data_IF_116266326300
#
_entry.id   IF_116266326300
#
_cell.length_a   1.000
_cell.length_b   1.000
_cell.length_c   1.000
_cell.angle_alpha   90.00
_cell.angle_beta   90.00
_cell.angle_gamma   90.00
#
_symmetry.space_group_name_H-M   'P 1'
#
loop_
_entity.id
_entity.type
_entity.pdbx_description
1 polymer ?
#
# COMPACT_ATOMS: atom_id res chain seq x y z
N UNK A 1 14.97 -3.54 -21.93
CA UNK A 1 14.09 -3.57 -20.62
C UNK A 1 13.54 -2.05 -20.76
N UNK A 2 12.83 -1.42 -20.43
CA UNK A 2 11.90 -0.37 -20.14
C UNK A 2 11.83 -0.59 -18.70
N UNK A 3 11.98 1.15 -17.97
CA UNK A 3 11.41 1.45 -16.73
C UNK A 3 10.18 2.24 -16.60
N UNK A 4 8.77 1.96 -16.45
CA UNK A 4 7.53 2.99 -16.44
C UNK A 4 7.49 3.29 -14.90
N UNK A 5 7.48 3.93 -15.14
CA UNK A 5 6.75 5.01 -13.59
C UNK A 5 5.52 5.05 -13.55
N UNK A 6 5.16 4.44 -12.11
CA UNK A 6 3.58 4.33 -11.73
C UNK A 6 3.35 5.10 -10.39
N UNK A 7 2.40 5.55 -10.28
CA UNK A 7 1.54 5.73 -8.96
C UNK A 7 0.70 4.49 -8.92
N UNK A 8 0.95 3.29 -7.99
CA UNK A 8 0.17 2.53 -7.90
C UNK A 8 -1.09 2.61 -7.19
N UNK A 9 -0.79 3.97 -6.50
CA UNK A 9 -2.32 4.41 -5.92
C UNK A 9 -2.30 5.69 -5.98
N UNK A 10 -2.83 6.41 -6.70
CA UNK A 10 -3.24 7.41 -6.55
C UNK A 10 -4.55 7.97 -5.57
N UNK A 11 -3.80 8.43 -3.99
CA UNK A 11 -4.72 8.89 -2.90
C UNK A 11 -5.95 8.36 -2.72
N UNK A 12 -5.93 6.88 -2.44
CA UNK A 12 -7.26 6.33 -2.44
C UNK A 12 -7.19 6.47 -0.68
N UNK A 13 -8.61 6.69 -0.84
CA UNK A 13 -9.44 6.61 0.49
C UNK A 13 -9.67 5.43 1.10
N UNK A 14 -9.26 4.47 2.18
CA UNK A 14 -9.79 3.24 2.85
C UNK A 14 -10.90 3.18 3.35
N UNK A 15 -11.26 2.21 2.97
CA UNK A 15 -12.65 1.85 3.16
C UNK A 15 -11.89 1.46 5.16
N UNK A 16 -13.01 0.63 6.08
CA UNK A 16 -13.61 -0.33 7.14
C UNK A 16 -13.19 -1.56 6.35
N UNK A 17 -11.98 -2.22 6.96
CA UNK A 17 -11.13 -3.56 6.88
C UNK A 17 -10.46 -3.74 5.69
N UNK A 18 -9.65 -4.55 5.18
CA UNK A 18 -8.84 -4.32 4.42
C UNK A 18 -9.52 -4.60 3.18
N UNK A 19 -8.62 -3.83 2.18
CA UNK A 19 -9.28 -3.38 0.59
C UNK A 19 -8.00 -4.16 -0.02
N UNK A 20 -8.84 -4.65 -1.23
CA UNK A 20 -7.04 -4.58 -2.87
C UNK A 20 -6.72 -2.99 -3.15
N UNK A 21 -5.51 -2.55 -2.48
CA UNK A 21 -5.21 -1.21 -3.50
C UNK A 21 -4.57 -1.86 -4.59
N UNK A 22 -3.71 -2.60 -4.90
CA UNK A 22 -2.85 -2.97 -5.95
C UNK A 22 -2.83 -4.47 -6.27
N UNK A 23 -3.22 -4.54 -7.81
CA UNK A 23 -2.89 -6.57 -7.97
C UNK A 23 -1.87 -6.23 -9.24
N UNK A 24 -0.47 -6.63 -8.75
CA UNK A 24 0.49 -6.59 -10.29
C UNK A 24 0.34 -7.79 -11.32
N UNK A 25 -0.17 -6.81 -12.49
CA UNK A 25 -0.36 -6.91 -13.77
C UNK A 25 0.53 -7.84 -14.97
N UNK A 26 1.57 -7.85 -14.02
CA UNK A 26 2.66 -8.81 -15.19
C UNK A 26 4.14 -8.20 -14.59
N UNK A 27 4.99 -8.83 -15.14
CA UNK A 27 6.36 -8.40 -14.73
C UNK A 27 6.97 -8.24 -13.24
N UNK A 28 7.85 -7.49 -12.79
CA UNK A 28 8.32 -7.07 -11.51
C UNK A 28 7.77 -5.55 -11.34
N UNK A 29 6.62 -5.49 -10.22
CA UNK A 29 6.79 -4.08 -9.84
C UNK A 29 7.32 -3.77 -8.53
N UNK A 30 7.95 -2.81 -8.78
CA UNK A 30 8.97 -2.53 -7.55
C UNK A 30 7.80 -0.99 -7.02
N UNK A 31 7.39 -1.20 -5.36
CA UNK A 31 7.12 -0.12 -4.56
C UNK A 31 8.27 0.90 -4.36
N UNK A 32 8.14 1.84 -4.32
CA UNK A 32 9.08 3.13 -4.08
C UNK A 32 9.20 3.39 -2.89
N UNK A 33 7.83 4.09 -2.85
CA UNK A 33 7.27 4.77 -1.81
C UNK A 33 5.74 4.92 -0.89
N UNK A 34 5.09 5.04 0.35
CA UNK A 34 4.28 4.61 0.47
C UNK A 34 3.81 6.18 1.48
N UNK A 35 2.75 6.48 1.50
CA UNK A 35 2.10 7.63 2.24
C UNK A 35 1.24 7.12 2.68
N UNK A 36 0.49 7.63 3.89
CA UNK A 36 -0.48 7.16 4.89
C UNK A 36 -0.89 8.40 5.28
N UNK A 37 -2.16 9.38 4.57
CA UNK A 37 -2.72 10.34 5.45
C UNK A 37 -3.79 10.42 6.03
N UNK A 38 -3.66 11.03 7.55
CA UNK A 38 -5.14 10.80 8.15
C UNK A 38 -5.61 12.39 8.01
N UNK A 39 -6.59 12.54 7.55
CA UNK A 39 -7.82 13.55 7.41
C UNK A 39 -8.57 13.65 8.28
N UNK A 40 -8.96 12.64 9.21
CA UNK A 40 -10.16 12.54 10.33
C UNK A 40 -9.88 13.23 11.40
N UNK A 41 -10.59 13.69 12.45
CA UNK A 41 -10.38 14.24 13.36
C UNK A 41 -9.75 13.50 14.30
N UNK A 42 -9.76 12.17 14.32
CA UNK A 42 -9.49 11.11 15.21
C UNK A 42 -8.29 10.03 14.67
N UNK A 43 -7.43 9.56 16.06
CA UNK A 43 -6.31 8.55 15.49
C UNK A 43 -6.84 7.21 14.94
N UNK A 44 -6.42 7.29 13.86
CA UNK A 44 -6.15 5.90 13.34
C UNK A 44 -5.91 4.77 12.38
N UNK A 45 -6.03 3.28 13.23
CA UNK A 45 -5.06 2.15 12.91
C UNK A 45 -5.32 2.03 11.20
N UNK A 46 -3.54 2.19 10.78
CA UNK A 46 -3.49 1.54 9.70
C UNK A 46 -2.86 0.23 9.86
N UNK A 47 -3.62 -1.10 8.87
CA UNK A 47 -2.78 -2.00 8.69
C UNK A 47 -2.39 -2.38 6.33
N UNK A 48 -1.14 -2.78 6.68
CA UNK A 48 -0.84 -2.66 5.25
C UNK A 48 -0.81 -4.24 5.21
N UNK A 49 -1.15 -5.09 3.98
CA UNK A 49 -0.64 -6.96 3.83
C UNK A 49 -0.54 -7.14 2.56
N UNK A 50 0.42 -7.99 2.20
CA UNK A 50 0.84 -8.60 0.80
C UNK A 50 0.33 -9.73 0.59
N UNK A 51 -0.14 -10.81 -0.30
CA UNK A 51 -0.98 -11.70 -0.49
C UNK A 51 -0.22 -12.19 -1.55
N UNK A 52 1.35 -13.17 -1.64
CA UNK A 52 1.61 -13.23 -2.98
C UNK A 52 0.77 -14.33 -3.38
N UNK A 53 0.59 -14.31 -5.00
CA UNK A 53 -0.55 -15.33 -5.72
C UNK A 53 -0.76 -16.29 -5.29
N UNK A 54 -1.87 -16.04 -4.80
CA UNK A 54 -2.70 -17.53 -4.33
C UNK A 54 -1.82 -18.53 -2.95
N UNK A 55 -1.58 -16.90 -1.82
CA UNK A 55 -1.02 -17.56 -0.72
C UNK A 55 -1.83 -17.02 0.38
N UNK A 56 -0.86 -17.14 1.57
CA UNK A 56 -1.59 -16.56 2.54
C UNK A 56 -0.89 -14.84 2.70
N UNK A 57 -1.95 -13.96 3.38
CA UNK A 57 -1.73 -12.90 3.47
C UNK A 57 -0.44 -12.54 4.09
N UNK A 58 0.33 -11.90 4.21
CA UNK A 58 1.76 -11.47 5.19
C UNK A 58 1.24 -9.73 5.48
N UNK A 59 1.24 -9.78 6.95
CA UNK A 59 1.14 -8.01 7.60
C UNK A 59 2.74 -7.74 7.30
N UNK A 60 2.83 -6.44 6.47
CA UNK A 60 3.90 -6.03 6.72
C UNK A 60 3.98 -4.80 7.67
N UNK A 61 2.42 -4.28 8.17
CA UNK A 61 2.01 -3.24 9.10
C UNK A 61 0.75 -3.46 9.59
N UNK A 62 1.08 -4.50 10.69
CA UNK A 62 -0.19 -5.54 11.24
C UNK A 62 -1.27 -4.62 12.03
N UNK A 63 -0.60 -3.35 12.63
CA UNK A 63 -0.88 -2.14 13.09
C UNK A 63 -0.17 -1.33 13.31
N UNK A 64 -0.68 0.11 12.67
CA UNK A 64 0.21 1.41 13.20
C UNK A 64 -0.97 2.25 13.24
N UNK A 65 -0.70 3.03 14.49
CA UNK A 65 -1.79 4.35 14.54
C UNK A 65 -1.10 5.84 14.15
N UNK A 66 -1.82 6.25 12.98
CA UNK A 66 -1.50 7.52 12.78
C UNK A 66 -2.29 8.96 13.06
N UNK A 67 -1.50 9.60 13.47
CA UNK A 67 -2.28 10.83 14.29
C UNK A 67 -3.29 11.50 13.58
N UNK A 68 -4.10 12.00 14.47
CA UNK A 68 -5.20 13.22 13.65
C UNK A 68 -4.63 14.22 13.06
N UNK A 69 -5.29 14.38 11.83
CA UNK A 69 -4.70 15.10 10.97
C UNK A 69 -3.12 15.31 10.23
N UNK A 70 -2.80 14.01 10.64
CA UNK A 70 -1.01 13.48 10.50
C UNK A 70 -0.78 12.89 9.11
N UNK A 71 0.13 12.94 9.15
CA UNK A 71 0.93 12.19 8.00
C UNK A 71 1.93 10.82 8.42
N UNK A 72 1.62 9.74 7.88
CA UNK A 72 2.60 8.49 8.24
C UNK A 72 3.28 8.08 7.07
N UNK A 73 4.67 7.79 7.11
CA UNK A 73 5.63 7.33 5.98
C UNK A 73 5.29 6.37 6.42
N UNK A 74 5.45 5.47 5.38
CA UNK A 74 5.47 4.02 5.49
C UNK A 74 7.24 3.00 4.70
N UNK A 75 8.27 3.58 5.50
CA UNK A 75 9.58 2.39 4.79
C UNK A 75 9.07 1.65 4.54
N UNK A 76 8.64 0.75 5.35
CA UNK A 76 8.32 -0.57 5.24
C UNK A 76 7.88 -1.25 3.79
N UNK A 77 6.86 -0.66 3.02
CA UNK A 77 6.91 -0.70 1.85
C UNK A 77 7.74 -0.20 0.74
N UNK A 78 9.22 1.00 0.93
CA UNK A 78 9.79 1.13 0.01
C UNK A 78 11.15 -0.12 -0.18
N UNK A 79 11.03 -0.72 -0.97
CA UNK A 79 11.75 -1.51 -2.15
C UNK A 79 10.90 -3.08 -1.82
N UNK A 80 9.73 -2.85 -1.89
CA UNK A 80 8.75 -4.35 -1.82
C UNK A 80 8.45 -4.93 -3.22
N UNK A 81 9.00 -5.61 -3.45
CA UNK A 81 9.08 -6.67 -5.09
C UNK A 81 7.97 -7.20 -4.75
N UNK A 82 7.18 -7.12 -5.73
CA UNK A 82 5.43 -7.55 -6.05
C UNK A 82 5.83 -8.62 -7.62
N UNK A 83 5.60 -9.52 -7.37
CA UNK A 83 5.49 -10.30 -8.53
C UNK A 83 4.18 -10.38 -9.05
N UNK A 84 4.02 -11.02 -10.34
CA UNK A 84 2.67 -11.26 -10.99
C UNK A 84 1.16 -12.12 -9.99
N UNK A 85 0.58 -11.63 -10.06
CA UNK A 85 -0.32 -11.35 -9.17
C UNK A 85 -0.26 -11.51 -7.75
N UNK A 86 0.89 -11.40 -7.45
CA UNK A 86 0.75 -10.42 -6.21
C UNK A 86 -0.32 -9.49 -5.63
N UNK A 87 -1.27 -9.63 -4.46
CA UNK A 87 -2.03 -8.31 -4.14
C UNK A 87 -1.47 -7.93 -2.90
N UNK A 88 -1.52 -6.10 -3.01
CA UNK A 88 -1.39 -5.41 -1.95
C UNK A 88 -2.67 -5.21 -1.38
N UNK A 89 -3.04 -5.46 -0.25
CA UNK A 89 -3.85 -5.05 0.37
C UNK A 89 -4.03 -3.86 1.84
N UNK A 90 -4.66 -3.08 1.82
CA UNK A 90 -4.69 -2.00 3.23
C UNK A 90 -5.55 -1.60 3.55
N UNK A 91 -5.81 -1.55 4.87
CA UNK A 91 -6.64 -1.17 5.75
C UNK A 91 -6.78 -0.23 6.86
N UNK A 92 -7.32 0.90 7.02
CA UNK A 92 -7.61 1.94 8.26
C UNK A 92 -8.83 2.85 7.98
N UNK A 93 -10.14 3.33 8.13
CA UNK A 93 -10.76 3.56 7.60
C UNK A 93 -10.69 5.35 7.97
N UNK A 94 -10.58 6.19 6.70
CA UNK A 94 -10.60 7.31 7.16
C UNK A 94 -9.05 7.95 6.51
N UNK A 95 -7.98 6.74 6.30
CA UNK A 95 -6.51 7.10 5.89
C UNK A 95 -6.68 7.67 4.02
N UNK A 96 -5.88 7.94 4.11
CA UNK A 96 -5.64 8.68 2.12
C UNK A 96 -4.44 7.65 2.12
N UNK A 97 -4.09 6.67 1.19
CA UNK A 97 -3.14 5.88 0.93
C UNK A 97 -2.68 5.96 -0.45
N UNK A 98 -1.05 6.73 -0.41
CA UNK A 98 -0.54 7.15 -1.91
C UNK A 98 0.39 5.94 -1.40
N UNK A 99 0.45 4.89 -3.15
CA UNK A 99 1.79 4.36 -3.27
C UNK A 99 2.27 4.92 -4.62
N UNK A 100 3.94 4.98 -4.53
CA UNK A 100 4.23 4.98 -5.97
C UNK A 100 5.48 3.79 -6.25
N UNK A 101 5.77 3.63 -7.91
CA UNK A 101 6.75 2.56 -7.76
C UNK A 101 6.91 2.59 -9.79
N UNK A 102 7.60 1.51 -9.87
CA UNK A 102 8.25 1.52 -11.04
C UNK A 102 7.64 -0.33 -12.17
N UNK A 103 7.29 -0.66 -12.98
CA UNK A 103 6.83 -1.69 -13.35
C UNK A 103 8.14 -2.06 -14.22
N UNK A 104 9.13 -2.94 -13.71
CA UNK A 104 9.78 -4.10 -14.99
C UNK A 104 9.45 -4.69 -16.07
N UNK A 105 9.06 -4.40 -17.24
CA UNK A 105 8.41 -4.94 -18.21
C UNK A 105 9.48 -5.37 -19.33
#
# INVERSE_FOLDING_TARGET
MAVTPLSLQPGLALQQGLQTVFTAPGGTTVVTSGVAANSADSITTLSVSVTRAGGQAVFLIPARQVATMGTDLLPELSGLVLNKGDVLSAGGAGLQLVLNGYSLS
#
